data_IF_027985484359
#
_entry.id   IF_027985484359
#
_cell.length_a   1.000
_cell.length_b   1.000
_cell.length_c   1.000
_cell.angle_alpha   90.00
_cell.angle_beta   90.00
_cell.angle_gamma   90.00
#
_symmetry.space_group_name_H-M   'P 1'
#
loop_
_entity.id
_entity.type
_entity.pdbx_description
1 polymer ?
#
# COMPACT_ATOMS: atom_id res chain seq x y z
N UNK A 1 -14.12 -13.99 12.13
CA UNK A 1 -13.04 -13.58 13.25
C UNK A 1 -12.31 -13.45 12.07
N UNK A 2 -12.08 -12.02 11.25
CA UNK A 2 -11.04 -11.76 10.29
C UNK A 2 -9.76 -11.57 10.74
N UNK A 3 -9.00 -12.25 10.67
CA UNK A 3 -7.41 -11.95 10.80
C UNK A 3 -7.12 -10.79 10.17
N UNK A 4 -6.73 -9.82 10.09
CA UNK A 4 -6.24 -8.80 9.50
C UNK A 4 -4.64 -9.64 9.11
N UNK A 5 -4.56 -9.78 7.90
CA UNK A 5 -3.56 -10.03 6.95
C UNK A 5 -2.23 -8.86 7.27
N UNK A 6 -0.78 -9.23 7.13
CA UNK A 6 0.38 -8.10 7.47
C UNK A 6 -0.03 -7.19 6.69
N UNK A 7 -0.36 -7.44 4.93
CA UNK A 7 -0.08 -6.15 3.69
C UNK A 7 -1.23 -5.16 4.32
N UNK A 8 -2.62 -5.65 4.69
CA UNK A 8 -3.48 -4.99 4.85
C UNK A 8 -3.05 -3.76 6.02
N UNK A 9 -2.57 -4.28 7.21
CA UNK A 9 -1.72 -3.72 8.33
C UNK A 9 -1.16 -2.47 7.88
N UNK A 10 -0.02 -3.06 7.01
CA UNK A 10 0.61 -2.26 5.56
C UNK A 10 -0.08 -1.34 5.33
N UNK A 11 -1.08 -1.44 4.77
CA UNK A 11 -1.79 -0.35 4.00
C UNK A 11 -2.50 0.85 4.81
N UNK A 12 -2.94 0.29 6.06
CA UNK A 12 -3.28 0.68 7.26
C UNK A 12 -2.64 1.86 7.52
N UNK A 13 -1.39 1.36 8.18
CA UNK A 13 -0.43 2.05 8.40
C UNK A 13 -0.06 3.35 7.57
N UNK A 14 -0.25 3.19 5.94
CA UNK A 14 0.29 4.19 5.07
C UNK A 14 -0.93 5.22 5.07
N UNK A 15 -2.22 4.87 4.74
CA UNK A 15 -3.19 6.17 4.99
C UNK A 15 -3.49 6.60 6.53
N UNK A 16 -3.17 5.97 7.42
CA UNK A 16 -3.12 6.50 8.36
C UNK A 16 -1.98 7.55 8.84
N UNK A 17 -0.43 7.44 8.62
CA UNK A 17 0.15 8.48 8.44
C UNK A 17 -0.73 9.54 7.35
N UNK A 18 -1.31 9.37 6.51
CA UNK A 18 -2.03 10.77 5.58
C UNK A 18 -2.84 11.02 6.28
N UNK A 19 -3.61 10.86 7.62
CA UNK A 19 -4.67 11.65 8.49
C UNK A 19 -5.77 10.71 7.40
N UNK A 20 -5.75 9.71 7.05
CA UNK A 20 -7.57 9.15 6.84
C UNK A 20 -8.17 8.59 7.70
N UNK A 21 -9.05 8.17 8.49
CA UNK A 21 -9.86 7.37 8.92
C UNK A 21 -9.63 5.58 8.14
N UNK A 22 -9.63 4.90 9.03
CA UNK A 22 -9.60 3.50 7.90
C UNK A 22 -10.27 2.27 8.70
N UNK A 23 -10.65 1.50 7.76
CA UNK A 23 -10.86 0.09 8.80
C UNK A 23 -10.65 -0.98 7.59
N UNK A 24 -10.13 -2.15 8.43
CA UNK A 24 -9.98 -3.30 7.82
C UNK A 24 -11.31 -4.10 7.60
N UNK A 25 -11.27 -5.20 6.54
CA UNK A 25 -11.83 -6.06 6.06
C UNK A 25 -13.12 -5.58 6.60
N UNK A 26 -13.64 -4.48 5.74
CA UNK A 26 -15.16 -4.27 5.33
C UNK A 26 -15.70 -5.08 4.89
N UNK A 27 -16.80 -5.83 5.33
CA UNK A 27 -17.70 -6.90 4.68
C UNK A 27 -18.95 -6.09 3.93
N UNK A 28 -19.20 -6.49 2.56
CA UNK A 28 -20.44 -6.19 2.14
C UNK A 28 -21.58 -7.42 1.48
N UNK A 29 -22.81 -7.41 1.22
CA UNK A 29 -23.41 -8.11 1.00
C UNK A 29 -24.73 -7.68 -0.62
N UNK A 30 -24.08 -7.99 -1.59
CA UNK A 30 -24.28 -7.69 -2.85
C UNK A 30 -24.63 -9.22 -3.56
N UNK A 31 -25.75 -9.54 -3.55
CA UNK A 31 -25.73 -11.08 -4.25
C UNK A 31 -25.58 -12.17 -3.08
N UNK A 32 -24.28 -12.25 -2.67
CA UNK A 32 -22.91 -12.90 -1.66
C UNK A 32 -22.49 -11.92 -0.72
N UNK A 33 -21.39 -12.52 -0.31
CA UNK A 33 -20.44 -11.45 0.89
C UNK A 33 -19.33 -11.23 -0.14
N UNK A 34 -18.57 -10.03 -0.24
CA UNK A 34 -17.55 -9.73 -0.50
C UNK A 34 -16.47 -8.87 0.60
N UNK A 35 -15.56 -8.72 0.96
CA UNK A 35 -15.00 -8.06 1.62
C UNK A 35 -14.03 -7.38 0.92
N UNK A 36 -13.77 -5.91 1.40
CA UNK A 36 -12.67 -4.94 1.19
C UNK A 36 -11.77 -5.08 1.58
N UNK A 37 -10.63 -5.22 1.32
CA UNK A 37 -9.20 -5.24 2.41
C UNK A 37 -8.70 -3.98 3.31
N UNK A 38 -8.99 -3.16 2.72
CA UNK A 38 -9.04 -1.62 3.75
C UNK A 38 -9.58 -0.71 2.75
N UNK A 39 -10.60 0.17 3.54
CA UNK A 39 -11.00 1.47 3.46
C UNK A 39 -10.45 2.49 4.01
N UNK A 40 -10.24 3.59 3.56
CA UNK A 40 -9.85 4.97 4.18
C UNK A 40 -10.78 5.65 3.53
N UNK A 41 -11.16 7.11 4.44
CA UNK A 41 -11.55 7.78 4.49
C UNK A 41 -11.71 9.04 4.75
N UNK A 42 -11.29 10.32 4.08
CA UNK A 42 -11.15 11.62 3.88
C UNK A 42 -12.09 12.65 4.31
N UNK A 43 -12.89 13.00 4.99
CA UNK A 43 -14.32 14.10 4.78
C UNK A 43 -13.67 15.33 4.61
N UNK A 44 -12.47 16.04 4.85
CA UNK A 44 -12.31 17.14 4.00
C UNK A 44 -12.06 17.18 3.16
N UNK A 45 -11.01 16.51 2.26
CA UNK A 45 -10.88 15.85 0.91
C UNK A 45 -11.73 15.57 -0.12
N UNK A 46 -13.01 15.14 0.83
CA UNK A 46 -13.91 14.28 -0.06
C UNK A 46 -13.22 13.03 -0.74
N UNK A 47 -12.65 12.11 0.03
CA UNK A 47 -12.15 11.08 -0.72
C UNK A 47 -12.69 10.13 -0.04
N UNK A 48 -12.69 8.66 -0.65
CA UNK A 48 -12.59 7.72 -0.15
C UNK A 48 -11.83 6.36 -1.04
N UNK A 49 -11.05 5.80 -0.13
CA UNK A 49 -9.84 4.98 -0.77
C UNK A 49 -10.79 3.60 -0.81
N UNK A 50 -10.29 2.47 -1.71
CA UNK A 50 -10.92 1.76 -1.65
C UNK A 50 -9.76 0.48 -2.02
N UNK A 51 -8.72 0.10 -0.80
CA UNK A 51 -7.80 -0.66 -1.18
C UNK A 51 -8.20 -2.40 -1.02
N UNK A 52 -7.36 -2.88 -1.74
CA UNK A 52 -7.23 -4.44 -2.19
C UNK A 52 -5.86 -4.57 -2.74
N UNK A 53 -5.91 -5.60 -1.56
CA UNK A 53 -4.49 -6.72 -1.56
C UNK A 53 -4.39 -8.23 -2.26
N UNK A 54 -3.48 -8.48 -3.07
CA UNK A 54 -3.73 -10.00 -3.48
C UNK A 54 -1.78 -10.24 -3.30
N UNK A 55 -1.19 -10.55 -2.50
CA UNK A 55 -0.20 -11.62 -2.68
C UNK A 55 -0.14 -12.76 -2.96
N UNK A 56 0.31 -13.28 -3.40
CA UNK A 56 0.12 -14.77 -4.12
C UNK A 56 1.34 -15.89 -4.53
N UNK A 57 1.59 -16.90 -4.35
CA UNK A 57 3.23 -17.56 -4.84
C UNK A 57 3.96 -17.87 -3.74
N UNK A 58 4.94 -18.04 -3.88
CA UNK A 58 5.92 -18.61 -3.22
C UNK A 58 6.19 -16.59 -2.02
N UNK A 59 7.06 -17.18 -1.01
CA UNK A 59 7.66 -16.00 -0.71
C UNK A 59 8.74 -15.16 -1.44
N UNK A 60 9.02 -15.76 -2.30
CA UNK A 60 10.28 -15.35 -3.15
C UNK A 60 9.75 -14.81 -4.45
N UNK A 61 8.24 -14.53 -4.53
CA UNK A 61 7.77 -14.56 -6.34
C UNK A 61 7.12 -12.91 -6.20
N UNK A 62 7.85 -12.45 -7.16
CA UNK A 62 7.58 -10.81 -7.77
C UNK A 62 6.99 -11.42 -9.25
N UNK A 63 5.92 -10.52 -9.84
CA UNK A 63 5.52 -10.96 -10.98
C UNK A 63 6.11 -9.50 -11.77
N UNK A 64 6.93 -9.50 -12.59
CA UNK A 64 7.34 -8.30 -13.37
C UNK A 64 6.18 -7.69 -14.73
N UNK A 65 5.95 -6.45 -14.82
CA UNK A 65 5.03 -6.32 -16.22
C UNK A 65 6.38 -4.95 -16.61
N UNK A 66 6.66 -5.49 -17.98
CA UNK A 66 7.82 -5.15 -17.79
C UNK A 66 7.48 -4.45 -19.66
N UNK A 67 8.62 -2.94 -19.93
CA UNK A 67 8.27 -3.01 -21.56
C UNK A 67 8.61 -3.89 -22.61
N UNK A 68 9.08 -5.16 -22.60
CA UNK A 68 9.29 -5.88 -23.51
C UNK A 68 8.18 -6.72 -23.57
N UNK A 69 7.18 -6.84 -22.85
CA UNK A 69 6.08 -7.47 -22.28
C UNK A 69 5.12 -6.48 -22.96
N UNK A 70 5.16 -4.81 -23.18
CA UNK A 70 4.11 -4.22 -23.50
C UNK A 70 4.34 -4.08 -24.94
N UNK A 71 5.77 -3.82 -25.12
CA UNK A 71 6.14 -4.42 -26.54
C UNK A 71 5.65 -5.67 -27.47
N UNK A 72 6.08 -6.50 -26.71
CA UNK A 72 4.97 -7.86 -27.82
C UNK A 72 3.39 -7.95 -27.25
N UNK A 73 2.99 -6.76 -27.27
CA UNK A 73 1.53 -6.28 -27.06
C UNK A 73 0.70 -6.87 -26.24
N UNK A 74 1.44 -6.85 -24.98
CA UNK A 74 0.48 -7.06 -23.71
C UNK A 74 0.48 -6.55 -22.68
N UNK A 75 -1.45 -6.11 -22.66
CA UNK A 75 -1.49 -4.89 -21.83
C UNK A 75 -1.64 -5.24 -20.30
N UNK A 76 -1.32 -4.29 -19.37
CA UNK A 76 -1.46 -4.60 -18.16
C UNK A 76 -2.48 -5.42 -16.96
N UNK A 77 -3.84 -5.30 -17.65
CA UNK A 77 -5.03 -5.90 -17.71
C UNK A 77 -4.98 -7.33 -18.01
N UNK A 78 -4.15 -7.89 -19.16
CA UNK A 78 -3.59 -9.10 -19.73
C UNK A 78 -2.84 -9.77 -18.85
N UNK A 79 -1.74 -8.77 -18.67
CA UNK A 79 -0.81 -9.32 -17.70
C UNK A 79 -1.48 -10.26 -16.34
N UNK A 80 -2.05 -9.02 -16.01
CA UNK A 80 -2.65 -9.58 -14.64
C UNK A 80 -3.47 -10.80 -15.02
N UNK A 81 -4.46 -11.25 -15.98
CA UNK A 81 -5.47 -12.06 -16.02
C UNK A 81 -4.70 -13.14 -16.41
N UNK A 82 -3.71 -13.20 -17.78
CA UNK A 82 -2.96 -14.51 -18.09
C UNK A 82 -1.98 -14.89 -16.40
N UNK A 83 -1.84 -14.18 -15.11
CA UNK A 83 -0.84 -14.49 -14.49
C UNK A 83 -1.68 -15.02 -13.31
N UNK A 84 -3.26 -14.20 -13.40
CA UNK A 84 -4.42 -14.94 -12.26
C UNK A 84 -4.76 -16.31 -12.89
N UNK A 85 -4.62 -16.45 -13.79
CA UNK A 85 -5.35 -18.01 -14.85
C UNK A 85 -4.18 -19.14 -14.22
N UNK A 86 -3.40 -18.97 -13.22
CA UNK A 86 -2.36 -20.26 -12.83
C UNK A 86 -2.66 -20.82 -12.39
N UNK A 87 -2.78 -22.19 -12.60
CA UNK A 87 -2.96 -23.80 -11.78
C UNK A 87 -4.23 -23.96 -11.12
N UNK A 88 -5.34 -24.49 -11.86
CA UNK A 88 -5.88 -25.69 -11.26
C UNK A 88 -7.46 -25.31 -10.31
N UNK A 89 -7.04 -24.42 -10.13
CA UNK A 89 -8.69 -22.96 -9.55
C UNK A 89 -9.32 -22.74 -10.51
N UNK A 90 -10.87 -23.42 -9.88
CA UNK A 90 -11.62 -23.29 -10.82
C UNK A 90 -12.40 -21.93 -10.78
N UNK A 91 -11.89 -20.90 -10.55
CA UNK A 91 -12.32 -19.71 -10.06
C UNK A 91 -11.26 -18.49 -11.17
N UNK A 92 -12.27 -16.95 -11.43
CA UNK A 92 -11.47 -15.97 -12.02
C UNK A 92 -10.69 -15.58 -10.81
N UNK A 93 -9.66 -15.44 -10.22
CA UNK A 93 -8.95 -15.04 -8.79
C UNK A 93 -7.66 -14.09 -9.45
N UNK A 94 -8.18 -13.85 -10.52
CA UNK A 94 -7.02 -12.72 -11.10
C UNK A 94 -6.52 -11.16 -10.18
N UNK A 95 -5.62 -10.13 -9.34
CA UNK A 95 -5.96 -9.61 -8.51
C UNK A 95 -6.88 -7.98 -9.05
N UNK A 96 -6.88 -7.55 -9.96
CA UNK A 96 -7.47 -6.75 -10.77
C UNK A 96 -9.46 -7.01 -10.88
N UNK A 97 -9.70 -8.62 -10.30
CA UNK A 97 -11.14 -8.74 -10.56
C UNK A 97 -12.00 -7.95 -9.52
N UNK A 98 -11.50 -7.39 -8.37
CA UNK A 98 -12.35 -6.46 -7.94
C UNK A 98 -12.18 -5.12 -8.51
N UNK A 99 -12.20 -4.66 -9.45
CA UNK A 99 -12.58 -3.96 -10.35
C UNK A 99 -13.98 -4.14 -10.45
N UNK A 100 -14.41 -5.10 -11.19
CA UNK A 100 -15.91 -5.77 -11.70
C UNK A 100 -16.93 -5.19 -11.12
N UNK A 101 -16.59 -5.31 -9.08
CA UNK A 101 -17.44 -5.05 -8.57
C UNK A 101 -17.73 -3.30 -8.41
N UNK A 102 -16.84 -2.72 -8.47
CA UNK A 102 -16.68 -1.39 -7.88
C UNK A 102 -17.88 -0.40 -9.23
N UNK A 103 -18.84 -0.45 -8.41
CA UNK A 103 -19.89 0.74 -9.32
C UNK A 103 -21.07 1.14 -8.52
N UNK A 104 -21.81 2.04 -8.49
CA UNK A 104 -22.65 3.07 -8.17
C UNK A 104 -23.30 1.99 -6.64
N UNK A 105 -23.81 1.33 -7.32
CA UNK A 105 -24.95 0.10 -6.50
C UNK A 105 -23.93 -0.46 -4.82
N UNK A 106 -22.60 -0.61 -5.03
CA UNK A 106 -20.99 -0.79 -4.20
C UNK A 106 -21.01 0.09 -3.37
N UNK A 107 -20.95 1.07 -4.36
CA UNK A 107 -20.36 2.62 -3.47
C UNK A 107 -21.12 2.87 -3.04
N UNK A 108 -22.47 3.17 -2.68
CA UNK A 108 -23.76 3.48 -2.40
C UNK A 108 -23.86 2.39 -0.57
N UNK A 109 -23.90 1.07 -0.95
CA UNK A 109 -24.16 0.75 -0.07
C UNK A 109 -22.61 0.29 0.80
N UNK A 110 -22.06 0.62 0.07
CA UNK A 110 -20.82 0.40 1.56
C UNK A 110 -20.57 2.32 1.64
N UNK A 111 -21.16 3.19 1.07
CA UNK A 111 -20.94 4.63 2.27
C UNK A 111 -22.11 4.37 3.08
N UNK A 112 -23.17 3.50 2.96
CA UNK A 112 -24.74 3.26 4.44
C UNK A 112 -23.46 2.63 5.09
N UNK A 113 -23.13 1.33 4.81
CA UNK A 113 -22.69 0.33 5.96
C UNK A 113 -21.61 1.17 6.82
N UNK A 114 -20.82 2.25 6.29
CA UNK A 114 -20.03 2.68 6.81
C UNK A 114 -20.70 4.19 7.41
N UNK A 115 -21.23 4.78 7.39
CA UNK A 115 -22.57 5.49 7.70
C UNK A 115 -21.77 7.12 7.27
N UNK A 116 -20.94 7.13 5.83
CA UNK A 116 -20.32 7.85 5.53
C UNK A 116 -21.13 8.84 4.57
N UNK A 117 -20.73 10.40 4.50
CA UNK A 117 -21.55 11.08 3.69
C UNK A 117 -20.96 11.32 2.32
N UNK A 118 -22.12 11.39 1.02
CA UNK A 118 -21.97 10.49 -0.40
C UNK A 118 -21.51 11.97 -1.60
N UNK A 119 -21.60 13.30 -0.81
CA UNK A 119 -21.82 14.27 -1.70
C UNK A 119 -20.59 14.72 -2.27
N UNK A 120 -20.26 14.50 -3.68
CA UNK A 120 -18.98 15.01 -4.69
C UNK A 120 -17.81 13.94 -4.10
N UNK A 121 -17.72 12.70 -3.75
CA UNK A 121 -17.08 11.62 -3.61
C UNK A 121 -15.68 11.51 -4.74
N UNK A 122 -14.56 11.77 -4.20
CA UNK A 122 -13.36 10.73 -5.17
C UNK A 122 -12.91 9.83 -4.70
N UNK A 123 -13.32 8.60 -5.18
CA UNK A 123 -12.65 7.53 -5.45
C UNK A 123 -11.11 7.15 -5.42
N UNK A 124 -10.42 6.80 -4.74
CA UNK A 124 -8.74 6.22 -4.94
C UNK A 124 -8.86 4.34 -5.00
N UNK A 125 -8.42 4.26 -5.76
CA UNK A 125 -8.36 2.72 -5.81
C UNK A 125 -6.81 2.50 -5.16
N UNK A 126 -6.49 1.70 -4.56
CA UNK A 126 -5.24 1.56 -3.66
C UNK A 126 -4.76 -0.40 -4.33
N UNK A 127 -4.53 -0.47 -5.52
CA UNK A 127 -4.27 -2.01 -5.72
C UNK A 127 -2.72 -2.05 -5.22
N UNK A 128 -2.08 -3.27 -3.88
CA UNK A 128 -1.52 -3.71 -3.61
C UNK A 128 -1.14 -5.02 -3.88
N UNK A 129 0.27 -5.59 -4.47
CA UNK A 129 0.25 -6.96 -4.87
C UNK A 129 1.95 -7.16 -4.36
N UNK A 130 2.55 -8.22 -5.08
CA UNK A 130 3.60 -8.80 -6.00
C UNK A 130 3.86 -8.39 -7.08
N UNK A 131 3.16 -7.69 -7.84
CA UNK A 131 3.26 -6.91 -8.94
C UNK A 131 4.52 -5.95 -8.99
N UNK A 132 5.25 -6.30 -9.73
CA UNK A 132 6.00 -5.12 -9.99
C UNK A 132 5.74 -4.50 -11.17
N UNK A 133 5.86 -3.28 -11.31
CA UNK A 133 5.72 -2.76 -12.87
C UNK A 133 6.63 -1.49 -12.94
N UNK A 134 7.44 -1.40 -14.32
CA UNK A 134 8.24 -0.32 -14.89
C UNK A 134 8.04 0.79 -14.55
N UNK A 135 9.19 1.33 -13.95
CA UNK A 135 8.27 3.03 -13.59
C UNK A 135 7.87 3.57 -14.98
N UNK A 136 8.29 3.30 -16.30
CA UNK A 136 8.13 4.14 -17.40
C UNK A 136 6.66 3.82 -17.96
N UNK A 137 6.45 2.80 -17.21
CA UNK A 137 4.79 1.87 -17.45
C UNK A 137 3.81 2.15 -16.56
N UNK A 138 4.23 2.71 -15.19
CA UNK A 138 3.36 2.91 -14.27
C UNK A 138 1.87 3.39 -14.03
N UNK A 139 1.90 4.85 -14.99
CA UNK A 139 1.34 5.95 -15.44
C UNK A 139 0.21 5.08 -16.25
N UNK A 140 0.61 4.66 -17.09
CA UNK A 140 0.27 3.75 -18.20
C UNK A 140 -0.93 2.62 -17.76
N UNK A 141 -0.06 2.20 -17.03
CA UNK A 141 -0.98 0.97 -16.22
C UNK A 141 -2.30 1.40 -15.34
N UNK A 142 -1.94 2.68 -14.85
CA UNK A 142 -2.93 3.40 -13.68
C UNK A 142 -4.08 3.79 -14.55
N UNK A 143 -3.79 4.42 -15.40
CA UNK A 143 -4.59 4.88 -16.87
C UNK A 143 -5.53 4.01 -16.97
N UNK A 144 -5.09 2.80 -17.78
CA UNK A 144 -5.93 1.36 -18.39
C UNK A 144 -6.97 1.24 -17.13
N UNK A 145 -6.35 1.04 -15.84
CA UNK A 145 -7.13 0.69 -14.80
C UNK A 145 -8.31 1.85 -14.49
N UNK A 146 -7.66 2.72 -14.42
CA UNK A 146 -8.97 4.17 -13.89
C UNK A 146 -10.11 4.19 -14.89
N UNK A 147 -9.68 3.68 -16.36
CA UNK A 147 -10.41 3.83 -17.35
C UNK A 147 -11.61 2.73 -17.48
N UNK A 148 -10.54 1.46 -16.70
CA UNK A 148 -11.82 0.50 -16.37
C UNK A 148 -13.09 0.67 -15.63
N UNK A 149 -12.61 1.35 -14.53
CA UNK A 149 -13.48 1.86 -13.28
C UNK A 149 -14.19 3.02 -13.82
N UNK A 150 -14.19 3.75 -14.63
CA UNK A 150 -14.76 4.87 -14.94
C UNK A 150 -16.09 4.11 -15.70
N UNK A 151 -15.96 3.43 -16.28
CA UNK A 151 -17.16 2.59 -17.05
C UNK A 151 -18.39 2.28 -16.71
N UNK A 152 -18.09 1.88 -15.15
CA UNK A 152 -19.05 0.97 -14.20
C UNK A 152 -19.31 2.27 -13.32
N UNK A 153 -18.55 3.51 -13.07
CA UNK A 153 -19.24 4.73 -12.16
C UNK A 153 -19.29 5.63 -12.68
N UNK A 154 -20.50 6.44 -12.16
CA UNK A 154 -20.84 7.51 -12.86
C UNK A 154 -21.30 8.53 -11.20
N UNK A 155 -21.56 9.76 -11.67
CA UNK A 155 -22.11 10.80 -10.19
C UNK A 155 -22.94 10.26 -9.51
N UNK A 156 -22.87 10.32 -8.25
CA UNK A 156 -21.91 11.12 -7.77
C UNK A 156 -20.54 10.96 -7.43
N UNK A 157 -20.31 9.97 -7.93
CA UNK A 157 -19.06 9.40 -7.57
C UNK A 157 -18.03 9.41 -9.20
N UNK A 158 -16.59 9.91 -9.06
CA UNK A 158 -15.47 9.88 -9.81
C UNK A 158 -14.50 8.94 -9.60
N UNK A 159 -13.58 8.45 -9.90
CA UNK A 159 -12.20 7.38 -10.06
C UNK A 159 -11.39 9.06 -10.24
N UNK A 160 -10.81 9.45 -9.12
CA UNK A 160 -9.67 10.66 -8.99
C UNK A 160 -8.23 9.96 -9.69
N UNK A 161 -7.80 8.43 -8.97
CA UNK A 161 -6.50 7.95 -9.04
C UNK A 161 -6.61 6.43 -8.71
N UNK A 162 -5.73 5.93 -9.52
CA UNK A 162 -5.41 4.33 -9.21
C UNK A 162 -4.02 4.65 -8.64
N UNK A 163 -3.90 3.81 -7.68
CA UNK A 163 -2.76 3.73 -7.18
C UNK A 163 -2.26 1.95 -7.34
N UNK A 164 -0.73 1.59 -7.62
CA UNK A 164 -0.54 0.11 -8.17
C UNK A 164 0.90 0.27 -7.53
N UNK A 165 0.95 -0.95 -6.23
CA UNK A 165 1.94 -1.05 -5.55
C UNK A 165 2.74 -2.41 -5.23
N UNK A 166 3.39 -2.30 -4.75
CA UNK A 166 3.99 -3.75 -4.16
C UNK A 166 4.12 -3.40 -2.45
N UNK A 167 3.94 -4.35 -2.03
CA UNK A 167 3.93 -4.60 -0.29
C UNK A 167 4.74 -3.73 0.02
N UNK A 168 6.30 -3.98 -0.52
CA UNK A 168 6.75 -3.36 -0.09
C UNK A 168 7.55 -1.76 -0.18
N UNK A 169 7.18 -1.40 -1.89
CA UNK A 169 6.62 -0.17 -1.95
C UNK A 169 5.87 1.06 -0.79
N UNK A 170 4.59 -0.21 -0.73
CA UNK A 170 4.12 0.48 0.61
C UNK A 170 4.82 0.85 1.96
N UNK A 171 5.59 -0.24 2.43
CA UNK A 171 6.86 -0.48 3.55
C UNK A 171 7.79 1.00 3.59
N UNK A 172 7.84 0.93 2.33
CA UNK A 172 9.12 2.02 2.57
C UNK A 172 8.98 3.76 2.28
N UNK A 173 7.19 3.52 1.69
CA UNK A 173 6.60 5.07 1.72
C UNK A 173 6.55 5.18 3.30
N UNK A 174 5.92 4.18 4.11
CA UNK A 174 5.74 4.04 5.58
C UNK A 174 6.69 4.67 6.42
N UNK A 175 7.87 4.04 5.82
CA UNK A 175 9.13 4.50 6.35
C UNK A 175 9.12 5.76 6.40
N UNK A 176 9.39 6.11 5.02
CA UNK A 176 10.15 7.52 4.73
C UNK A 176 8.88 8.66 5.24
N UNK A 177 7.62 8.14 5.29
CA UNK A 177 7.07 9.53 5.83
C UNK A 177 6.89 9.52 7.33
N UNK A 178 7.09 8.14 8.23
CA UNK A 178 7.55 8.33 9.35
C UNK A 178 8.91 9.30 10.20
N UNK A 179 10.01 9.18 8.78
CA UNK A 179 10.80 9.95 9.13
C UNK A 179 10.76 11.34 8.90
N UNK A 180 10.00 11.52 8.39
CA UNK A 180 9.24 12.93 8.35
C UNK A 180 8.15 13.97 8.88
N UNK A 181 7.73 13.10 10.04
CA UNK A 181 6.59 13.23 10.95
C UNK A 181 7.33 13.76 12.01
N UNK A 182 6.92 15.05 12.40
CA UNK A 182 7.33 15.11 13.54
C UNK A 182 6.60 14.93 14.56
N UNK A 183 5.34 13.96 14.59
CA UNK A 183 4.62 13.45 16.00
C UNK A 183 5.34 12.37 16.64
N UNK A 184 6.29 11.94 17.07
CA UNK A 184 7.09 11.17 17.87
C UNK A 184 6.57 10.63 19.25
N UNK A 185 5.06 10.19 18.69
CA UNK A 185 4.25 9.65 20.02
C UNK A 185 4.01 7.94 19.41
N UNK A 186 4.35 6.74 20.63
CA UNK A 186 3.27 5.59 20.63
C UNK A 186 2.25 5.63 19.47
N UNK A 187 2.44 5.24 18.05
CA UNK A 187 1.01 5.40 16.99
C UNK A 187 0.11 4.05 17.83
N UNK A 188 0.71 3.13 18.90
CA UNK A 188 -0.74 1.73 18.87
C UNK A 188 -0.68 0.89 18.12
N UNK A 189 0.15 1.51 16.42
CA UNK A 189 -0.04 0.74 15.29
C UNK A 189 1.49 -0.05 15.00
N UNK A 190 1.54 -1.51 14.95
CA UNK A 190 2.46 -2.13 15.39
C UNK A 190 3.31 -1.70 13.74
N UNK A 191 2.66 -2.02 12.71
CA UNK A 191 3.70 -1.39 11.49
C UNK A 191 4.14 0.11 11.55
N UNK A 192 3.30 0.90 12.10
CA UNK A 192 4.20 2.27 12.61
C UNK A 192 5.42 2.24 13.71
N UNK A 193 5.20 1.54 14.46
CA UNK A 193 6.64 1.20 15.47
C UNK A 193 7.10 0.81 14.67
N UNK A 194 6.96 -0.27 13.94
CA UNK A 194 8.17 -1.14 13.40
C UNK A 194 9.23 0.25 12.22
N UNK A 195 8.33 0.52 11.49
CA UNK A 195 8.95 2.14 10.53
C UNK A 195 9.97 2.61 11.24
N UNK A 196 9.69 3.15 12.56
CA UNK A 196 9.58 3.81 13.88
C UNK A 196 11.21 3.57 13.99
N UNK A 197 11.50 2.20 14.67
CA UNK A 197 12.34 1.74 15.21
C UNK A 197 13.47 1.33 13.46
N UNK A 198 13.08 1.46 12.55
CA UNK A 198 13.75 1.11 11.15
C UNK A 198 15.13 2.43 11.37
N UNK A 199 13.56 3.54 11.00
CA UNK A 199 14.15 5.07 11.22
C UNK A 199 15.30 5.30 12.53
N UNK A 200 14.85 4.82 13.89
CA UNK A 200 15.94 5.12 14.48
C UNK A 200 17.39 4.54 14.54
N UNK A 201 17.46 3.34 13.69
CA UNK A 201 18.75 2.83 13.63
C UNK A 201 19.24 3.25 12.40
N UNK A 202 18.77 3.33 11.13
CA UNK A 202 18.79 3.98 10.03
C UNK A 202 19.35 6.14 10.13
N UNK A 203 18.78 6.53 10.77
CA UNK A 203 18.69 8.24 11.15
C UNK A 203 18.84 8.30 12.59
N UNK A 204 19.81 7.73 13.29
CA UNK A 204 20.08 7.00 14.62
C UNK A 204 20.46 9.14 15.48
N UNK A 205 19.81 9.36 16.24
CA UNK A 205 20.63 10.57 17.16
C UNK A 205 21.34 9.98 18.08
N UNK A 206 22.76 10.25 18.04
CA UNK A 206 23.73 9.64 19.08
C UNK A 206 23.66 10.41 20.27
N UNK A 207 23.43 10.07 21.64
CA UNK A 207 23.20 10.54 22.86
C UNK A 207 24.49 9.54 23.67
N UNK A 208 26.11 10.56 24.15
CA UNK A 208 26.96 9.74 24.79
C UNK A 208 26.71 10.31 26.18
N UNK A 209 26.91 9.17 27.23
CA UNK A 209 26.44 9.19 28.37
C UNK A 209 28.00 8.93 29.05
N UNK A 210 28.88 9.83 29.19
CA UNK A 210 30.05 10.01 29.94
C UNK A 210 31.12 11.08 29.73
N UNK A 211 32.48 10.75 30.29
CA UNK A 211 33.56 12.70 30.00
C UNK A 211 33.74 12.90 28.94
N UNK A 212 33.72 14.14 28.91
CA UNK A 212 34.15 15.26 27.67
C UNK A 212 35.03 14.68 26.58
N UNK A 213 36.32 13.68 27.05
CA UNK A 213 36.95 13.06 26.17
C UNK A 213 36.28 11.96 25.31
N UNK A 214 35.18 11.26 25.46
CA UNK A 214 34.65 10.53 24.67
C UNK A 214 33.51 11.15 23.94
N UNK A 215 32.49 11.52 24.25
CA UNK A 215 32.32 12.60 23.82
C UNK A 215 32.82 13.68 22.61
N UNK A 216 33.86 14.09 22.95
CA UNK A 216 34.61 14.96 21.93
C UNK A 216 35.73 14.33 20.91
N UNK A 217 35.42 13.14 21.29
CA UNK A 217 36.63 12.03 20.03
C UNK A 217 35.87 12.51 19.13
N UNK A 218 36.45 12.88 17.78
CA UNK A 218 35.51 13.93 16.66
C UNK A 218 35.78 12.41 15.63
N UNK A 219 34.54 12.37 15.06
CA UNK A 219 33.97 11.19 14.46
C UNK A 219 33.76 9.80 15.12
N UNK A 220 33.40 9.89 16.53
CA UNK A 220 33.17 8.86 17.52
C UNK A 220 31.55 8.72 17.20
N UNK A 221 30.87 9.59 17.28
CA UNK A 221 29.30 9.56 16.71
C UNK A 221 29.29 9.13 15.11
N UNK A 222 29.50 9.39 14.28
CA UNK A 222 29.63 8.96 12.96
C UNK A 222 30.42 7.58 12.62
N UNK A 223 31.08 6.67 13.60
CA UNK A 223 31.64 5.73 13.34
C UNK A 223 30.23 4.85 13.90
N UNK A 224 29.69 5.07 15.07
CA UNK A 224 28.45 4.48 15.69
C UNK A 224 27.18 4.31 14.68
N UNK A 225 26.48 5.50 14.04
CA UNK A 225 25.71 5.74 12.85
C UNK A 225 26.24 4.34 11.93
N UNK A 226 27.40 4.33 11.24
CA UNK A 226 27.81 3.68 10.01
C UNK A 226 27.83 1.96 11.12
N UNK A 227 28.46 1.93 12.08
CA UNK A 227 28.11 0.44 11.95
C UNK A 227 26.80 0.22 12.37
N UNK A 228 25.65 1.19 12.83
CA UNK A 228 24.43 0.79 12.83
C UNK A 228 23.44 0.44 11.31
N UNK A 229 23.76 1.53 10.32
CA UNK A 229 23.63 1.12 9.25
C UNK A 229 24.01 0.13 8.31
N UNK A 230 25.37 -0.05 8.42
CA UNK A 230 26.08 -1.56 8.29
C UNK A 230 25.19 -3.21 8.93
N UNK A 231 24.99 -3.07 9.97
CA UNK A 231 24.21 -4.14 10.01
C UNK A 231 23.29 -4.17 9.72
N UNK A 232 21.55 -3.09 9.60
CA UNK A 232 21.08 -3.07 8.66
C UNK A 232 21.08 -3.82 7.35
N UNK A 233 22.17 -3.01 6.43
CA UNK A 233 22.77 -3.77 5.09
C UNK A 233 23.36 -4.98 4.84
N UNK A 234 23.60 -5.77 5.58
CA UNK A 234 24.08 -6.82 6.00
C UNK A 234 22.90 -7.80 5.97
N UNK A 235 22.04 -7.44 6.91
CA UNK A 235 20.86 -8.35 7.05
C UNK A 235 20.04 -8.26 6.17
N UNK A 236 20.22 -6.94 5.24
CA UNK A 236 19.47 -7.63 3.79
C UNK A 236 20.54 -7.48 2.48
N UNK A 237 21.33 -8.46 2.75
CA UNK A 237 22.39 -9.04 2.02
C UNK A 237 23.39 -7.91 0.95
N UNK A 238 22.98 -6.88 1.46
CA UNK A 238 23.21 -5.67 0.65
C UNK A 238 25.48 -5.22 0.93
N UNK A 239 25.50 -5.98 1.86
CA UNK A 239 27.38 -6.03 2.30
C UNK A 239 28.17 -6.79 2.28
#
# INVERSE_FOLDING_TARGET
MAEAMTVETVIQAYWDLKGYWTKLRVPLKLGGWTDIDVVAYNPLKKELVLAESKVRSTKHTVRAYTEDLKDSGVSFLDFDKKYGNSHGTSGKLYYLSFIDNINNEFLDLLFETLNLPKDDVKIIVHFVSNYHVDEGLLESAQNEVKKRIEKQISSPYSVDNVIIQTTFDVLCDVIAEEEMSEQGRRYGHPVLDIAREFNRYMHPDIHLIGSREVAYKKGCKEEIKQKLRDKISKSFGIL
#
